data_IF_549182489449
#
_entry.id   IF_549182489449
#
_cell.length_a   1.000
_cell.length_b   1.000
_cell.length_c   1.000
_cell.angle_alpha   90.00
_cell.angle_beta   90.00
_cell.angle_gamma   90.00
#
_symmetry.space_group_name_H-M   'P 1'
#
loop_
_entity.id
_entity.type
_entity.pdbx_description
1 polymer ?
#
# COMPACT_ATOMS: atom_id res chain seq x y z
N UNK A 1 -25.80 12.86 -8.82
CA UNK A 1 -24.17 12.42 -9.15
C UNK A 1 -24.12 12.82 -10.59
N UNK A 2 -24.77 11.96 -11.50
CA UNK A 2 -24.51 11.76 -12.79
C UNK A 2 -24.81 13.70 -13.52
N UNK A 3 -25.71 14.48 -13.34
CA UNK A 3 -25.87 15.57 -13.42
C UNK A 3 -24.71 16.87 -13.01
N UNK A 4 -24.01 16.57 -12.08
CA UNK A 4 -23.05 16.78 -11.57
C UNK A 4 -21.50 16.90 -12.68
N UNK A 5 -21.55 15.81 -12.58
CA UNK A 5 -20.20 15.50 -13.45
C UNK A 5 -20.67 15.82 -15.24
N UNK A 6 -21.77 15.71 -15.58
CA UNK A 6 -22.28 16.66 -16.93
C UNK A 6 -21.88 17.67 -16.75
N UNK A 7 -22.15 18.67 -15.87
CA UNK A 7 -22.10 20.19 -15.87
C UNK A 7 -20.28 19.96 -15.66
N UNK A 8 -19.71 19.12 -15.05
CA UNK A 8 -18.12 19.62 -15.46
C UNK A 8 -17.30 19.26 -16.32
N UNK A 9 -17.89 18.71 -17.42
CA UNK A 9 -17.45 18.50 -18.81
C UNK A 9 -17.30 19.88 -19.58
N UNK A 10 -18.04 20.80 -19.15
CA UNK A 10 -18.16 22.31 -19.91
C UNK A 10 -17.07 22.77 -19.18
N UNK A 11 -16.26 22.38 -18.19
CA UNK A 11 -14.64 22.72 -17.91
C UNK A 11 -13.79 22.38 -18.10
N UNK A 12 -14.31 21.14 -18.85
CA UNK A 12 -12.62 20.15 -19.37
C UNK A 12 -11.92 20.63 -20.16
N UNK A 13 -10.90 20.68 -19.15
CA UNK A 13 -9.51 21.43 -19.70
C UNK A 13 -9.06 20.96 -21.17
N UNK A 14 -8.87 19.71 -21.38
CA UNK A 14 -8.85 18.78 -22.57
C UNK A 14 -9.64 17.49 -23.07
N UNK A 15 -9.13 17.37 -24.37
CA UNK A 15 -10.48 15.81 -25.01
C UNK A 15 -10.16 15.07 -23.89
N UNK A 16 -9.18 14.55 -23.26
CA UNK A 16 -9.03 13.16 -22.41
C UNK A 16 -9.83 13.77 -21.35
N UNK A 17 -9.78 14.47 -20.59
CA UNK A 17 -10.82 15.29 -20.05
C UNK A 17 -12.20 14.94 -20.02
N UNK A 18 -12.75 15.34 -21.19
CA UNK A 18 -14.26 15.50 -22.03
C UNK A 18 -14.55 13.59 -22.05
N UNK A 19 -13.21 13.09 -22.79
CA UNK A 19 -13.70 11.34 -23.17
C UNK A 19 -14.03 10.94 -21.49
N UNK A 20 -13.40 10.91 -20.94
CA UNK A 20 -13.04 9.94 -19.25
C UNK A 20 -14.28 10.94 -18.97
N UNK A 21 -14.63 11.74 -18.91
CA UNK A 21 -15.92 12.07 -18.27
C UNK A 21 -16.91 11.56 -18.77
N UNK A 22 -17.42 11.47 -20.29
CA UNK A 22 -18.63 11.14 -20.93
C UNK A 22 -18.36 9.76 -20.59
N UNK A 23 -17.15 8.53 -20.62
CA UNK A 23 -17.01 7.32 -20.10
C UNK A 23 -17.66 7.20 -18.76
N UNK A 24 -17.36 8.06 -17.76
CA UNK A 24 -17.59 7.59 -16.38
C UNK A 24 -19.50 8.07 -16.10
N UNK A 25 -20.21 8.76 -17.17
CA UNK A 25 -21.55 9.10 -16.94
C UNK A 25 -21.95 8.28 -18.06
N UNK A 26 -21.33 7.65 -18.95
CA UNK A 26 -22.17 6.21 -19.27
C UNK A 26 -22.37 4.92 -18.58
N UNK A 27 -21.33 4.94 -17.33
CA UNK A 27 -20.63 3.64 -16.32
C UNK A 27 -21.95 4.05 -15.49
N UNK A 28 -22.03 5.55 -15.15
CA UNK A 28 -23.08 5.51 -14.09
C UNK A 28 -24.71 4.90 -14.17
N UNK A 29 -24.70 5.77 -15.37
CA UNK A 29 -25.99 5.48 -16.03
C UNK A 29 -26.21 3.92 -16.77
N UNK A 30 -25.42 3.14 -17.20
CA UNK A 30 -25.70 1.84 -17.48
C UNK A 30 -25.25 0.60 -16.59
N UNK A 31 -24.41 1.24 -15.98
CA UNK A 31 -23.68 -0.02 -14.73
C UNK A 31 -22.67 -0.50 -15.59
N UNK A 32 -22.38 -0.42 -15.81
CA UNK A 32 -21.46 -1.09 -17.33
C UNK A 32 -19.85 -1.00 -16.70
N UNK A 33 -18.92 -2.27 -16.46
CA UNK A 33 -17.42 -1.10 -15.69
C UNK A 33 -16.99 -1.28 -17.31
N UNK A 34 -17.10 -1.91 -18.10
CA UNK A 34 -16.30 -1.55 -19.46
C UNK A 34 -16.28 0.11 -19.84
N UNK A 35 -17.30 0.50 -19.67
CA UNK A 35 -17.32 2.34 -19.50
C UNK A 35 -16.24 2.98 -18.63
N UNK A 36 -16.45 2.47 -16.93
CA UNK A 36 -15.21 2.55 -16.50
C UNK A 36 -14.13 2.53 -16.56
N UNK A 37 -13.31 1.35 -17.20
CA UNK A 37 -12.34 1.35 -17.63
C UNK A 37 -11.88 1.84 -19.07
N UNK A 38 -12.73 2.16 -20.22
CA UNK A 38 -12.69 3.19 -20.87
C UNK A 38 -11.92 4.67 -20.86
N UNK A 39 -13.08 4.75 -19.53
CA UNK A 39 -12.57 6.49 -18.72
C UNK A 39 -11.20 6.42 -18.18
N UNK A 40 -11.20 5.21 -17.25
CA UNK A 40 -9.62 5.07 -16.85
C UNK A 40 -8.69 5.10 -17.87
N UNK A 41 -9.03 4.78 -19.05
CA UNK A 41 -7.26 4.72 -20.02
C UNK A 41 -7.29 6.14 -20.68
N UNK A 42 -8.42 6.91 -20.32
CA UNK A 42 -8.11 8.47 -21.03
C UNK A 42 -7.79 9.42 -20.24
N UNK A 43 -8.28 8.65 -18.38
CA UNK A 43 -7.69 9.40 -17.15
C UNK A 43 -6.09 9.31 -17.34
N UNK A 44 -5.17 8.22 -17.32
CA UNK A 44 -4.07 7.85 -17.60
C UNK A 44 -3.39 8.31 -18.50
N UNK A 45 -4.33 8.66 -19.29
CA UNK A 45 -3.63 10.01 -21.10
C UNK A 45 -3.46 11.40 -20.79
N UNK A 46 -4.26 11.76 -19.47
CA UNK A 46 -4.50 13.25 -18.83
C UNK A 46 -3.40 13.32 -17.94
N UNK A 47 -2.10 13.72 -18.49
CA UNK A 47 -0.75 13.66 -17.69
C UNK A 47 -0.55 15.32 -17.21
N UNK A 48 -0.45 15.37 -16.06
CA UNK A 48 -0.24 16.65 -15.07
C UNK A 48 -1.46 17.27 -15.17
N UNK A 49 -2.50 17.53 -14.83
CA UNK A 49 -4.10 18.26 -15.17
C UNK A 49 -3.34 18.91 -13.77
N UNK A 50 -3.76 20.73 -14.57
CA UNK A 50 -3.70 21.57 -12.66
C UNK A 50 -5.12 20.63 -11.93
N UNK A 51 -5.99 20.31 -12.36
CA UNK A 51 -6.76 20.08 -11.73
C UNK A 51 -7.08 17.93 -11.70
N UNK A 52 -6.65 17.07 -10.89
CA UNK A 52 -6.66 16.25 -10.51
C UNK A 52 -8.44 15.21 -10.25
N UNK A 53 -8.68 14.90 -10.54
CA UNK A 53 -9.33 13.74 -9.95
C UNK A 53 -9.95 12.65 -10.65
N UNK A 54 -10.73 11.40 -9.62
CA UNK A 54 -10.94 10.17 -9.82
C UNK A 54 -12.57 9.63 -9.27
N UNK A 55 -13.46 9.07 -9.87
CA UNK A 55 -14.51 8.59 -9.46
C UNK A 55 -14.87 7.16 -10.06
N UNK A 56 -15.58 6.14 -8.88
CA UNK A 56 -15.92 5.26 -9.06
C UNK A 56 -16.40 4.78 -8.49
N UNK A 57 -16.34 3.08 -8.29
CA UNK A 57 -16.46 2.11 -7.23
C UNK A 57 -15.56 1.42 -7.22
N UNK A 58 -14.06 2.38 -6.46
CA UNK A 58 -12.71 2.17 -6.83
C UNK A 58 -12.11 1.02 -5.80
N UNK A 59 -12.18 0.91 -4.53
CA UNK A 59 -11.69 0.38 -3.28
C UNK A 59 -12.56 -1.00 -2.80
N UNK A 60 -12.07 -2.22 -2.77
CA UNK A 60 -12.92 -2.67 -2.28
C UNK A 60 -12.56 -3.31 -0.63
N UNK A 61 -11.37 -2.76 -0.18
CA UNK A 61 -10.83 -2.95 1.31
C UNK A 61 -12.09 -2.97 2.16
N UNK A 62 -13.26 -3.03 1.62
CA UNK A 62 -14.63 -2.41 2.93
C UNK A 62 -15.46 -4.10 2.72
N UNK A 63 -15.55 -4.73 1.19
CA UNK A 63 -16.17 -6.08 0.82
C UNK A 63 -16.12 -7.10 1.76
N UNK A 64 -16.42 -7.60 2.61
CA UNK A 64 -16.09 -8.73 2.91
C UNK A 64 -15.52 -10.17 2.57
N UNK A 65 -15.94 -10.08 1.09
CA UNK A 65 -15.63 -10.81 0.08
C UNK A 65 -14.10 -10.25 -0.74
N UNK A 66 -14.12 -9.46 -0.75
CA UNK A 66 -13.21 -8.59 -1.20
C UNK A 66 -13.11 -8.07 -3.23
N UNK A 67 -14.46 -8.89 -3.23
CA UNK A 67 -14.23 -8.56 -5.27
C UNK A 67 -15.37 -7.43 -5.18
N UNK A 68 -16.33 -6.55 -4.75
CA UNK A 68 -17.09 -5.65 -4.91
C UNK A 68 -16.07 -4.00 -4.94
N UNK A 69 -16.12 -3.81 -6.35
CA UNK A 69 -14.96 -2.23 -6.66
C UNK A 69 -14.01 -2.70 -7.13
N UNK A 70 -13.37 -2.11 -8.58
CA UNK A 70 -12.78 -2.24 -9.08
C UNK A 70 -11.49 -1.07 -9.45
N UNK A 71 -10.23 -0.78 -8.64
CA UNK A 71 -9.86 0.18 -8.68
C UNK A 71 -9.01 0.10 -9.31
N UNK A 72 -7.98 -1.21 -9.52
CA UNK A 72 -6.97 -2.11 -9.91
C UNK A 72 -7.31 -2.70 -10.51
N UNK A 73 -7.65 -2.08 -12.30
CA UNK A 73 -7.46 -3.05 -13.36
C UNK A 73 -6.40 -3.46 -13.40
N UNK A 74 -5.20 -4.82 -13.61
CA UNK A 74 -4.19 -5.35 -13.69
C UNK A 74 -4.47 -5.09 -14.88
N UNK A 75 -4.88 -4.82 -16.31
CA UNK A 75 -5.01 -5.22 -17.33
C UNK A 75 -4.62 -3.66 -18.05
N UNK A 76 -4.91 -2.95 -17.48
CA UNK A 76 -4.92 -1.62 -18.19
C UNK A 76 -3.37 -1.21 -16.92
N UNK A 77 -3.00 -1.59 -15.91
CA UNK A 77 -1.87 -1.24 -15.35
C UNK A 77 -0.85 -1.78 -15.94
N UNK A 78 -0.96 -3.10 -16.58
CA UNK A 78 0.05 -3.85 -17.38
C UNK A 78 0.44 -3.30 -18.44
N UNK A 79 -0.75 -2.95 -19.37
CA UNK A 79 -0.53 -2.51 -20.73
C UNK A 79 -0.60 -1.01 -21.36
N UNK A 80 -1.39 -0.19 -20.53
CA UNK A 80 -1.47 1.28 -20.68
C UNK A 80 -0.94 2.10 -19.86
N UNK A 81 -0.72 1.21 -18.36
CA UNK A 81 0.05 2.83 -16.96
C UNK A 81 -0.91 2.39 -16.22
N UNK A 82 -0.56 3.51 -15.22
CA UNK A 82 -1.13 4.20 -13.51
C UNK A 82 -0.88 5.50 -13.39
N UNK A 83 -1.76 6.37 -12.35
CA UNK A 83 -1.05 6.98 -12.05
C UNK A 83 -0.35 7.09 -10.22
N UNK A 84 0.06 7.60 -10.25
CA UNK A 84 0.57 7.80 -8.67
C UNK A 84 0.06 9.34 -7.96
N UNK A 85 -0.21 9.58 -6.68
CA UNK A 85 -1.34 10.70 -6.23
C UNK A 85 -1.08 10.88 -4.82
N UNK A 86 -0.05 12.05 -4.44
CA UNK A 86 0.25 12.20 -2.78
C UNK A 86 -0.51 13.32 -2.78
N UNK A 87 -1.41 13.34 -1.28
CA UNK A 87 -2.36 14.51 -0.79
C UNK A 87 -1.12 15.46 0.02
N UNK A 88 -0.38 16.35 -0.78
CA UNK A 88 0.04 16.82 0.57
C UNK A 88 -0.20 17.41 1.67
N UNK A 89 -1.58 17.94 1.45
CA UNK A 89 -2.24 18.81 2.57
C UNK A 89 -2.70 18.27 3.40
N UNK A 90 -3.00 16.70 3.26
CA UNK A 90 -3.35 15.95 4.59
C UNK A 90 -2.19 15.51 5.43
N UNK A 91 -0.94 15.11 4.87
CA UNK A 91 0.14 14.74 5.30
C UNK A 91 0.86 15.72 6.44
N UNK A 92 0.28 17.29 6.16
CA UNK A 92 1.24 18.34 6.42
C UNK A 92 0.42 19.10 7.69
N UNK A 93 -1.16 18.70 7.67
CA UNK A 93 -2.13 18.78 8.31
C UNK A 93 -1.69 17.61 9.88
N UNK A 94 -0.34 17.15 10.08
CA UNK A 94 -0.24 15.85 11.00
C UNK A 94 -0.22 17.34 12.36
N UNK A 95 -0.69 17.35 13.52
CA UNK A 95 -0.41 18.55 14.71
C UNK A 95 1.38 17.57 15.50
N UNK A 96 1.91 17.88 16.19
CA UNK A 96 3.28 17.18 16.90
C UNK A 96 2.20 17.03 18.11
N UNK A 97 2.43 15.85 18.87
CA UNK A 97 1.82 15.05 20.09
C UNK A 97 2.76 14.20 20.37
N UNK A 98 2.36 14.04 21.29
CA UNK A 98 3.09 12.61 22.07
C UNK A 98 3.23 11.45 21.34
N UNK A 99 4.13 10.76 21.02
CA UNK A 99 3.79 9.50 20.11
C UNK A 99 3.54 8.26 21.44
N UNK A 100 2.89 7.02 21.42
CA UNK A 100 2.84 6.02 22.29
C UNK A 100 4.18 4.89 21.84
N UNK A 101 4.89 4.33 22.67
CA UNK A 101 5.41 3.00 22.89
C UNK A 101 6.78 3.65 21.87
N UNK A 102 7.54 4.73 21.59
CA UNK A 102 8.88 5.18 21.47
C UNK A 102 9.59 6.01 22.58
N UNK A 103 10.70 5.66 22.77
CA UNK A 103 11.56 6.58 23.53
C UNK A 103 11.91 8.18 22.91
N UNK A 104 12.00 8.90 24.14
CA UNK A 104 12.21 11.05 23.30
C UNK A 104 13.30 10.22 22.07
N UNK A 105 14.36 9.74 21.94
CA UNK A 105 15.28 10.09 20.60
C UNK A 105 14.56 9.49 19.87
N UNK A 106 13.75 8.48 19.64
CA UNK A 106 13.09 8.19 18.83
C UNK A 106 11.68 9.00 18.12
N UNK A 107 11.59 9.95 19.06
CA UNK A 107 10.44 10.50 18.76
C UNK A 107 10.48 11.77 17.89
N UNK A 108 11.90 11.77 18.57
CA UNK A 108 12.47 13.59 17.81
C UNK A 108 12.66 13.28 16.57
N UNK A 109 13.33 12.08 16.30
CA UNK A 109 13.46 11.68 14.80
C UNK A 109 12.18 11.50 14.19
N UNK A 110 11.19 11.13 14.59
CA UNK A 110 9.91 10.49 13.74
C UNK A 110 9.25 12.27 13.70
N UNK A 111 9.66 13.23 14.90
CA UNK A 111 8.79 14.35 14.03
C UNK A 111 10.07 15.02 13.74
N UNK A 112 10.91 14.49 13.65
CA UNK A 112 12.02 15.59 12.46
C UNK A 112 12.12 15.30 10.78
N UNK A 113 11.85 13.81 10.82
CA UNK A 113 11.67 13.08 9.16
C UNK A 113 10.11 12.32 9.33
N UNK A 114 9.63 12.47 10.09
CA UNK A 114 8.30 11.32 9.37
C UNK A 114 7.78 11.80 8.24
N UNK A 115 7.33 13.37 7.63
CA UNK A 115 7.36 13.69 6.25
C UNK A 115 8.10 13.52 4.76
N UNK A 116 9.35 13.73 5.08
CA UNK A 116 10.10 13.15 4.37
C UNK A 116 10.08 12.00 3.94
N UNK A 117 10.09 10.85 5.33
CA UNK A 117 10.28 9.74 5.36
C UNK A 117 8.86 8.87 4.20
N UNK A 118 7.61 9.50 4.97
CA UNK A 118 6.11 9.72 3.95
C UNK A 118 5.96 9.70 2.84
N UNK A 119 7.09 10.98 2.23
CA UNK A 119 6.86 11.08 0.83
C UNK A 119 7.67 10.03 0.28
N UNK A 120 8.52 9.53 0.62
CA UNK A 120 9.38 8.68 0.20
C UNK A 120 8.81 7.15 0.17
N UNK A 121 8.36 6.92 1.22
CA UNK A 121 7.16 5.44 1.22
C UNK A 121 6.36 5.46 0.57
N UNK A 122 5.40 6.57 0.45
CA UNK A 122 4.14 6.63 -0.18
C UNK A 122 4.60 6.27 -1.78
N UNK A 123 5.89 7.56 -2.33
CA UNK A 123 6.17 7.28 -3.37
C UNK A 123 6.64 5.73 -4.25
N UNK A 124 7.46 5.76 -2.97
CA UNK A 124 8.36 3.84 -3.80
C UNK A 124 6.78 2.62 -3.46
N UNK A 125 5.86 3.15 -2.45
CA UNK A 125 5.04 2.31 -2.04
C UNK A 125 3.69 1.87 -3.49
N UNK A 126 3.52 3.37 -3.92
CA UNK A 126 2.29 3.60 -5.12
C UNK A 126 3.25 2.58 -6.83
N UNK A 127 4.31 3.91 -7.19
CA UNK A 127 5.30 3.62 -8.23
C UNK A 127 5.86 2.20 -8.24
N UNK A 128 6.54 1.78 -7.33
CA UNK A 128 7.61 0.40 -7.37
C UNK A 128 7.24 -0.55 -6.47
N UNK A 129 5.97 -0.29 -5.31
CA UNK A 129 5.24 -1.19 -5.04
C UNK A 129 4.51 -1.90 -5.72
N UNK A 130 2.91 -1.28 -6.08
CA UNK A 130 1.90 -1.79 -6.75
C UNK A 130 1.93 -1.69 -8.27
N UNK A 131 2.73 -0.57 -8.89
CA UNK A 131 3.59 -0.69 -10.25
C UNK A 131 4.48 -1.76 -10.63
N UNK A 132 4.89 -2.46 -9.80
CA UNK A 132 5.71 -3.63 -10.08
C UNK A 132 5.18 -5.07 -9.97
N UNK A 133 6.11 -5.87 -10.49
CA UNK A 133 4.91 -7.27 -10.14
C UNK A 133 4.55 -7.99 -11.73
N UNK A 134 4.91 -8.86 -12.43
CA UNK A 134 4.31 -9.50 -13.66
C UNK A 134 3.35 -10.77 -13.27
N UNK A 135 2.09 -10.65 -13.33
CA UNK A 135 0.94 -11.79 -13.17
C UNK A 135 2.04 -12.86 -14.53
N UNK A 136 2.15 -14.38 -14.00
CA UNK A 136 1.80 -15.67 -15.39
C UNK A 136 0.68 -15.76 -15.74
N UNK A 137 0.23 -15.38 -16.78
CA UNK A 137 -1.02 -15.82 -17.24
C UNK A 137 -1.38 -16.50 -18.31
N UNK A 138 -1.88 -17.49 -18.70
CA UNK A 138 -2.39 -18.18 -19.53
C UNK A 138 -3.49 -17.54 -20.51
N UNK A 139 -3.37 -16.87 -21.85
CA UNK A 139 -4.13 -16.14 -22.11
C UNK A 139 -5.50 -17.20 -23.25
N UNK A 140 -6.75 -16.46 -23.80
CA UNK A 140 -7.62 -17.69 -24.15
C UNK A 140 -7.02 -18.24 -25.30
N UNK A 141 -6.07 -17.89 -26.19
CA UNK A 141 -5.66 -18.88 -27.74
C UNK A 141 -4.80 -20.16 -27.04
N UNK A 142 -4.55 -20.18 -25.40
CA UNK A 142 -3.61 -20.78 -24.96
C UNK A 142 -2.29 -20.48 -25.45
N UNK A 143 -1.86 -19.49 -25.62
CA UNK A 143 -0.29 -19.21 -25.23
C UNK A 143 -0.21 -18.62 -23.72
N UNK A 144 1.15 -18.18 -23.18
CA UNK A 144 1.31 -17.86 -22.39
C UNK A 144 1.92 -16.23 -22.36
N UNK A 145 1.73 -15.21 -21.28
CA UNK A 145 2.40 -14.31 -21.41
C UNK A 145 3.32 -14.17 -20.83
N UNK A 146 4.65 -15.46 -20.48
CA UNK A 146 5.85 -15.47 -20.53
C UNK A 146 6.43 -16.71 -20.86
N UNK A 147 7.51 -16.99 -21.09
CA UNK A 147 8.69 -17.87 -21.35
C UNK A 147 8.61 -19.07 -20.65
N UNK A 148 8.60 -20.06 -21.42
CA UNK A 148 8.41 -21.61 -20.79
C UNK A 148 9.40 -21.83 -20.32
N UNK A 149 10.87 -21.40 -19.70
CA UNK A 149 11.62 -21.68 -19.42
C UNK A 149 11.95 -20.78 -18.27
N UNK A 150 11.14 -19.94 -18.09
CA UNK A 150 11.11 -19.53 -16.91
C UNK A 150 11.10 -20.01 -15.66
N UNK A 151 11.79 -19.46 -14.64
CA UNK A 151 12.35 -20.23 -13.49
C UNK A 151 11.42 -19.38 -12.42
N UNK A 152 10.50 -20.46 -11.55
CA UNK A 152 10.45 -19.85 -10.45
C UNK A 152 11.50 -19.35 -9.39
N UNK A 153 11.42 -18.14 -8.95
CA UNK A 153 12.22 -18.11 -7.51
C UNK A 153 12.63 -18.34 -6.51
N UNK A 154 11.41 -19.17 -6.14
CA UNK A 154 11.48 -19.60 -5.00
C UNK A 154 11.95 -21.73 -4.92
N UNK A 155 11.65 -22.06 -6.21
CA UNK A 155 11.87 -23.34 -6.13
C UNK A 155 12.91 -23.68 -7.21
N UNK A 156 12.98 -22.80 -7.90
CA UNK A 156 14.58 -22.82 -9.32
C UNK A 156 13.86 -23.57 -10.16
N UNK A 157 12.41 -24.51 -10.52
CA UNK A 157 12.19 -24.87 -11.12
C UNK A 157 11.60 -24.27 -12.25
N UNK A 158 10.52 -24.55 -14.01
CA UNK A 158 9.91 -24.19 -14.33
C UNK A 158 8.43 -23.64 -13.91
N UNK A 159 8.03 -22.57 -14.12
CA UNK A 159 6.63 -22.05 -13.82
C UNK A 159 5.81 -23.41 -13.86
N UNK A 160 4.81 -23.61 -12.53
CA UNK A 160 3.79 -24.67 -12.46
C UNK A 160 2.81 -24.15 -12.73
N UNK A 161 2.55 -23.08 -12.52
CA UNK A 161 1.07 -22.53 -12.07
C UNK A 161 1.02 -20.90 -12.35
N UNK A 162 -0.03 -20.66 -13.16
CA UNK A 162 -0.10 -19.09 -13.44
C UNK A 162 -1.80 -18.95 -13.31
N UNK A 163 -2.30 -17.62 -13.51
CA UNK A 163 -4.02 -17.45 -14.08
C UNK A 163 -4.30 -18.23 -15.27
N UNK A 164 -5.76 -18.80 -15.13
CA UNK A 164 -6.62 -18.71 -16.51
C UNK A 164 -7.11 -17.79 -16.84
N UNK A 165 -7.71 -17.86 -18.05
CA UNK A 165 -8.19 -16.89 -18.62
C UNK A 165 -9.41 -16.47 -17.98
N UNK A 166 -9.84 -14.89 -17.42
CA UNK A 166 -11.09 -14.58 -16.63
C UNK A 166 -10.34 -14.27 -14.85
N UNK A 167 -9.25 -15.11 -14.86
CA UNK A 167 -8.97 -15.29 -13.29
C UNK A 167 -8.20 -13.57 -12.74
N UNK A 168 -8.47 -13.37 -11.84
CA UNK A 168 -7.58 -11.74 -11.49
C UNK A 168 -6.48 -12.03 -10.16
N UNK A 169 -6.13 -11.58 -9.72
CA UNK A 169 -5.38 -11.24 -8.44
C UNK A 169 -6.39 -11.78 -7.41
N UNK A 170 -7.70 -10.47 -7.48
CA UNK A 170 -8.87 -10.90 -6.27
C UNK A 170 -9.62 -11.77 -6.89
N UNK A 171 -9.86 -12.12 -7.95
CA UNK A 171 -10.60 -13.58 -7.73
C UNK A 171 -9.65 -14.93 -7.09
N UNK A 172 -8.31 -15.14 -7.67
CA UNK A 172 -7.76 -16.30 -6.81
C UNK A 172 -7.94 -15.92 -5.58
N UNK A 173 -6.97 -14.85 -5.09
CA UNK A 173 -6.67 -14.35 -3.72
C UNK A 173 -7.72 -14.02 -2.66
N UNK A 174 -8.63 -13.83 -3.78
CA UNK A 174 -10.09 -13.34 -2.53
C UNK A 174 -9.66 -12.42 -1.53
N UNK A 175 -10.39 -12.86 -0.11
CA UNK A 175 -10.32 -11.78 1.12
C UNK A 175 -8.80 -11.41 1.18
N UNK A 176 -8.14 -12.32 0.73
CA UNK A 176 -6.48 -11.97 1.55
C UNK A 176 -5.86 -10.97 0.68
N UNK A 177 -6.35 -10.99 -1.18
CA UNK A 177 -5.80 -9.87 -2.01
C UNK A 177 -5.15 -9.02 -1.67
N UNK A 178 -6.18 -8.22 -0.93
CA UNK A 178 -6.11 -6.53 -0.36
C UNK A 178 -4.35 -6.41 0.29
N UNK A 179 -4.65 -7.40 1.84
CA UNK A 179 -3.77 -7.03 2.58
C UNK A 179 -2.42 -7.84 2.26
N UNK A 180 -2.35 -8.87 1.70
CA UNK A 180 -0.79 -9.74 0.70
C UNK A 180 -0.73 -8.39 -0.17
N UNK A 181 -1.27 -7.92 -1.09
CA UNK A 181 -0.74 -6.70 -2.12
C UNK A 181 -0.36 -5.45 -1.33
N UNK A 182 -0.67 -4.83 -0.55
CA UNK A 182 -0.55 -3.74 0.47
C UNK A 182 0.58 -4.22 1.25
N UNK A 183 0.73 -5.68 1.80
CA UNK A 183 1.96 -5.85 2.04
C UNK A 183 3.32 -6.08 1.54
N UNK A 184 3.37 -6.46 -0.15
CA UNK A 184 3.94 -6.69 -0.70
C UNK A 184 4.67 -4.84 -1.22
N UNK A 185 3.41 -4.04 -1.73
CA UNK A 185 3.88 -2.75 -1.67
C UNK A 185 4.66 -2.09 -0.53
N UNK A 186 4.46 -1.92 0.53
CA UNK A 186 5.04 -1.49 1.98
C UNK A 186 6.44 -2.12 2.01
N UNK A 187 6.61 -3.56 1.46
CA UNK A 187 8.05 -3.87 1.51
C UNK A 187 8.87 -3.49 1.01
N UNK A 188 8.34 -3.23 -0.76
CA UNK A 188 9.35 -2.75 -1.77
C UNK A 188 9.90 -1.16 -1.25
N UNK A 189 8.72 -0.90 -0.48
CA UNK A 189 9.16 0.75 0.14
C UNK A 189 10.68 0.47 1.29
N UNK A 190 10.37 -0.76 1.86
CA UNK A 190 10.83 -0.69 2.96
C UNK A 190 12.30 -0.95 2.74
N UNK A 191 12.11 -1.59 1.61
CA UNK A 191 13.53 -2.40 0.76
C UNK A 191 14.14 -1.09 0.45
N UNK A 192 13.64 -0.23 -0.48
CA UNK A 192 14.03 0.88 -1.27
C UNK A 192 14.53 2.03 -0.66
N UNK A 193 13.90 2.56 1.15
CA UNK A 193 13.83 4.15 1.34
C UNK A 193 15.29 3.89 1.82
N UNK A 194 16.16 3.26 1.61
CA UNK A 194 17.62 3.56 1.98
C UNK A 194 18.45 3.95 0.79
N UNK A 195 17.87 3.59 -0.48
CA UNK A 195 18.82 3.06 -1.21
C UNK A 195 19.08 4.57 -2.07
N UNK A 196 20.74 4.94 -2.25
CA UNK A 196 21.08 6.03 -2.48
C UNK A 196 20.61 7.30 -3.65
N UNK A 197 20.06 6.17 -4.96
CA UNK A 197 20.10 6.74 -5.97
C UNK A 197 18.60 7.79 -5.79
N UNK A 198 17.89 6.21 -5.04
CA UNK A 198 16.34 6.64 -4.81
C UNK A 198 16.29 8.19 -4.02
N UNK A 199 17.15 8.49 -2.87
CA UNK A 199 17.33 9.41 -1.77
C UNK A 199 17.71 10.57 -2.67
N UNK A 200 18.48 10.14 -3.38
CA UNK A 200 19.07 11.60 -4.71
C UNK A 200 17.54 11.93 -5.32
N UNK A 201 16.73 11.22 -5.98
CA UNK A 201 15.89 11.60 -6.40
C UNK A 201 14.87 12.87 -5.76
N UNK A 202 14.68 12.42 -4.36
CA UNK A 202 13.57 12.73 -3.28
C UNK A 202 14.50 13.95 -2.70
N UNK A 203 15.36 13.92 -2.85
CA UNK A 203 16.39 15.07 -1.92
C UNK A 203 17.21 16.06 -3.15
N UNK A 204 17.17 15.77 -4.34
CA UNK A 204 17.02 17.03 -6.02
C UNK A 204 15.74 17.86 -5.59
N UNK A 205 14.66 17.91 -4.56
CA UNK A 205 13.76 18.99 -4.07
C UNK A 205 13.62 19.37 -2.76
N UNK A 206 15.02 18.89 -1.86
CA UNK A 206 15.40 19.51 -0.21
C UNK A 206 16.83 18.64 -0.26
N UNK A 207 17.49 20.06 -0.30
CA UNK A 207 19.30 19.99 0.14
C UNK A 207 19.46 19.12 1.61
N UNK A 208 19.77 18.76 1.69
CA UNK A 208 21.00 18.45 2.79
C UNK A 208 21.22 16.34 2.73
N UNK A 209 22.33 15.93 2.45
CA UNK A 209 22.11 14.22 2.40
C UNK A 209 22.61 13.30 3.92
N UNK A 210 22.44 14.30 5.09
CA UNK A 210 22.96 13.57 6.36
C UNK A 210 22.18 13.05 7.14
N UNK A 211 20.98 12.70 6.71
CA UNK A 211 19.70 12.26 7.76
C UNK A 211 18.97 10.73 7.83
N UNK A 212 18.80 9.60 7.30
CA UNK A 212 18.15 8.24 7.38
C UNK A 212 18.04 8.02 9.02
N UNK A 213 16.72 8.26 9.03
CA UNK A 213 15.63 7.40 10.15
C UNK A 213 14.24 7.29 9.60
N UNK A 214 14.51 5.68 9.53
CA UNK A 214 13.09 5.40 8.70
C UNK A 214 12.47 4.38 10.33
N UNK A 215 11.60 4.68 11.29
CA UNK A 215 11.64 4.28 11.83
C UNK A 215 10.01 4.01 11.29
N UNK A 216 9.59 2.44 11.16
CA UNK A 216 7.93 2.69 10.80
C UNK A 216 6.89 2.05 12.05
N UNK A 217 5.87 2.93 12.23
CA UNK A 217 5.11 2.97 13.12
C UNK A 217 3.57 2.24 12.63
N UNK A 218 3.02 1.31 13.09
CA UNK A 218 1.88 1.13 13.81
C UNK A 218 1.29 -0.40 13.91
N UNK A 219 0.77 -0.43 14.94
CA UNK A 219 0.00 -1.70 15.66
C UNK A 219 -1.15 -1.67 15.47
N UNK A 220 -2.59 -2.09 15.02
CA UNK A 220 -3.81 -2.05 15.75
C UNK A 220 -5.02 -3.29 15.12
N UNK A 221 -5.20 -3.63 15.86
CA UNK A 221 -6.61 -4.43 15.97
C UNK A 221 -6.28 -5.68 15.44
N UNK A 222 -6.38 -6.69 16.60
CA UNK A 222 -6.90 -8.55 16.20
C UNK A 222 -7.49 -8.85 16.59
N UNK A 223 -8.98 -9.46 15.78
CA UNK A 223 -9.42 -10.44 16.06
C UNK A 223 -9.82 -11.03 15.03
N UNK A 224 -10.55 -9.90 13.90
CA UNK A 224 -10.60 -9.71 12.50
C UNK A 224 -9.24 -8.79 11.84
N UNK A 225 -8.47 -8.70 10.96
CA UNK A 225 -8.04 -7.61 10.88
C UNK A 225 -8.89 -6.64 9.53
N UNK A 226 -9.53 -5.49 10.26
CA UNK A 226 -10.74 -4.60 9.81
C UNK A 226 -10.01 -3.41 8.76
N UNK A 227 -8.61 -4.08 8.50
CA UNK A 227 -7.94 -2.78 7.65
C UNK A 227 -6.85 -3.60 7.09
N UNK A 228 -6.72 -3.31 5.79
CA UNK A 228 -5.51 -4.54 4.86
C UNK A 228 -4.12 -4.01 4.99
N UNK A 229 -3.67 -2.40 5.41
CA UNK A 229 -2.76 -1.64 5.52
C UNK A 229 -2.40 -1.80 7.05
N UNK A 230 -3.19 -2.00 8.13
CA UNK A 230 -3.12 -2.62 9.47
C UNK A 230 -2.14 -3.85 9.35
N UNK A 231 -3.03 -4.63 8.53
CA UNK A 231 -2.65 -6.16 8.96
C UNK A 231 -1.57 -6.59 7.98
N UNK A 232 -0.80 -6.03 6.85
CA UNK A 232 0.04 -6.10 6.34
C UNK A 232 1.40 -5.31 6.97
N UNK A 233 1.19 -4.02 8.02
CA UNK A 233 1.89 -4.01 8.93
C UNK A 233 2.23 -4.56 9.87
N UNK A 234 1.11 -5.22 10.60
CA UNK A 234 1.52 -6.28 11.32
C UNK A 234 2.30 -7.57 11.11
N UNK A 235 2.03 -7.96 9.92
CA UNK A 235 3.00 -9.03 9.53
C UNK A 235 4.31 -8.79 8.95
N UNK A 236 4.55 -7.03 8.19
CA UNK A 236 5.96 -6.88 8.52
C UNK A 236 6.83 -6.79 9.57
N UNK A 237 6.27 -6.54 10.26
CA UNK A 237 6.96 -6.02 12.02
C UNK A 237 7.21 -7.97 12.61
N UNK A 238 6.29 -8.40 12.33
CA UNK A 238 6.39 -10.19 12.56
C UNK A 238 7.69 -10.38 11.94
N UNK A 239 7.94 -10.51 10.36
CA UNK A 239 9.29 -10.50 9.61
C UNK A 239 10.61 -9.85 10.38
N UNK A 240 10.27 -8.65 10.94
CA UNK A 240 11.36 -7.85 11.51
C UNK A 240 11.86 -8.16 12.67
N UNK A 241 10.93 -9.09 13.74
CA UNK A 241 11.24 -9.47 14.89
C UNK A 241 11.49 -11.13 14.47
N UNK A 242 11.33 -11.71 13.59
CA UNK A 242 12.10 -12.88 13.45
C UNK A 242 13.01 -12.99 12.83
N UNK A 243 13.44 -11.61 12.08
CA UNK A 243 14.88 -11.70 11.61
C UNK A 243 15.91 -11.93 12.78
N UNK A 244 15.43 -11.44 14.06
CA UNK A 244 16.27 -11.56 14.99
C UNK A 244 17.41 -10.59 15.41
N UNK A 245 18.53 -11.02 16.38
CA UNK A 245 19.70 -10.29 16.13
C UNK A 245 19.23 -8.85 17.10
N UNK A 246 18.51 -8.81 17.55
CA UNK A 246 17.84 -7.81 18.20
C UNK A 246 17.98 -6.59 17.30
N UNK A 247 17.66 -6.53 16.43
CA UNK A 247 17.10 -5.53 14.99
C UNK A 247 15.81 -5.14 15.72
N UNK A 248 14.79 -4.96 15.82
CA UNK A 248 13.27 -5.08 15.96
C UNK A 248 12.75 -5.77 17.45
N UNK A 249 12.40 -5.18 18.82
CA UNK A 249 11.92 -5.55 19.99
C UNK A 249 10.87 -4.82 20.46
N UNK A 250 10.25 -5.86 21.04
CA UNK A 250 9.03 -4.81 21.44
C UNK A 250 9.25 -5.53 22.92
N UNK A 251 8.75 -4.95 24.31
CA UNK A 251 8.87 -5.56 25.36
C UNK A 251 7.53 -4.37 26.00
N UNK A 252 6.76 -4.84 27.63
CA UNK A 252 6.10 -5.00 27.99
C UNK A 252 6.89 -3.86 29.30
N UNK A 253 6.22 -2.61 29.80
CA UNK A 253 6.81 -1.93 30.60
C UNK A 253 5.65 -0.91 31.07
N UNK A 254 6.28 -0.53 31.88
CA UNK A 254 5.28 0.15 33.01
C UNK A 254 5.29 2.13 32.35
N UNK A 255 4.03 2.35 32.02
CA UNK A 255 4.05 3.94 31.79
C UNK A 255 4.79 5.11 32.53
N UNK A 256 4.78 5.96 32.66
CA UNK A 256 4.82 7.24 33.77
C UNK A 256 3.08 7.44 34.36
N UNK A 257 2.23 6.92 33.87
CA UNK A 257 1.13 6.77 34.83
C UNK A 257 1.09 5.08 35.47
N UNK A 258 1.70 4.85 36.02
CA UNK A 258 1.92 3.14 36.58
C UNK A 258 1.29 1.77 35.77
N UNK A 259 0.61 2.31 34.36
CA UNK A 259 -0.52 1.29 33.81
C UNK A 259 0.65 0.60 33.06
N UNK A 260 0.31 -0.72 32.22
CA UNK A 260 1.06 -1.31 31.23
C UNK A 260 1.53 -0.46 30.38
N UNK A 261 2.59 -0.57 29.60
CA UNK A 261 2.74 0.30 28.23
C UNK A 261 3.39 -0.65 27.57
N UNK A 262 4.47 -0.34 26.24
CA UNK A 262 4.86 -1.37 25.33
C UNK A 262 5.92 -0.41 25.32
N UNK A 263 7.51 -0.72 24.97
CA UNK A 263 8.44 0.21 24.18
C UNK A 263 8.69 -0.89 23.04
N UNK A 264 8.70 -0.26 21.79
CA UNK A 264 9.41 -0.78 20.58
C UNK A 264 10.89 0.09 20.47
N UNK A 265 11.66 -0.83 20.27
CA UNK A 265 13.14 -0.47 19.72
C UNK A 265 13.30 -1.25 17.85
N UNK A 266 14.22 -0.17 17.52
CA UNK A 266 15.11 -0.51 16.60
C UNK A 266 15.78 -0.30 16.53
N UNK A 267 16.99 -0.97 16.40
CA UNK A 267 18.37 -1.09 16.10
C UNK A 267 18.83 -0.40 14.77
N UNK A 268 18.93 1.05 14.74
CA UNK A 268 19.13 1.40 13.66
C UNK A 268 20.83 0.66 12.60
N UNK A 269 21.42 0.59 13.53
CA UNK A 269 22.81 0.00 12.86
C UNK A 269 22.65 -1.56 11.95
N UNK A 270 21.31 -2.06 12.03
CA UNK A 270 21.15 -3.83 11.88
C UNK A 270 20.39 -3.70 10.28
N UNK A 271 19.80 -2.76 10.40
CA UNK A 271 18.73 -1.71 9.28
C UNK A 271 19.55 -2.58 7.78
N UNK A 272 20.87 -2.46 7.27
CA UNK A 272 21.11 -2.83 6.05
C UNK A 272 21.63 -4.37 6.29
N UNK A 273 22.05 -5.22 7.82
CA UNK A 273 22.66 -6.10 7.78
C UNK A 273 21.40 -7.40 8.12
N UNK A 274 20.79 -7.26 8.96
CA UNK A 274 20.00 -7.96 9.47
C UNK A 274 18.11 -7.39 8.67
N UNK A 275 17.73 -6.37 8.71
CA UNK A 275 16.72 -5.84 8.07
C UNK A 275 15.85 -6.11 6.97
N UNK A 276 17.11 -5.25 5.89
CA UNK A 276 16.46 -5.53 4.64
C UNK A 276 16.86 -6.77 4.00
N UNK A 277 17.71 -7.82 4.29
CA UNK A 277 17.95 -9.07 3.84
C UNK A 277 17.16 -9.99 4.03
N UNK A 278 16.04 -9.85 5.51
CA UNK A 278 15.09 -10.59 5.93
C UNK A 278 13.80 -9.69 5.25
N UNK A 279 13.85 -8.14 4.76
CA UNK A 279 12.54 -8.09 4.10
C UNK A 279 12.46 -8.33 2.63
N UNK A 280 13.79 -8.38 1.97
CA UNK A 280 14.18 -8.78 0.40
C UNK A 280 13.59 -10.41 0.50
N UNK A 281 14.05 -10.96 1.55
CA UNK A 281 13.94 -12.76 1.42
C UNK A 281 12.20 -12.86 1.57
N UNK A 282 11.25 -12.21 2.26
CA UNK A 282 10.09 -12.33 2.11
C UNK A 282 9.48 -11.55 1.21
N UNK A 283 9.66 -10.45 0.61
CA UNK A 283 9.02 -9.56 -0.68
C UNK A 283 9.67 -10.83 -1.72
N UNK A 284 10.62 -11.32 -1.72
CA UNK A 284 10.62 -12.18 -3.16
C UNK A 284 10.02 -13.66 -2.74
N UNK A 285 9.51 -14.19 -2.09
CA UNK A 285 8.35 -14.85 -1.57
C UNK A 285 7.23 -14.49 -1.89
N UNK A 286 6.66 -13.10 -1.71
CA UNK A 286 5.35 -12.65 -1.77
C UNK A 286 5.22 -12.51 -3.55
N UNK A 287 6.11 -11.74 -4.19
CA UNK A 287 6.16 -11.78 -5.24
C UNK A 287 6.07 -13.24 -6.20
N UNK A 288 6.49 -14.25 -5.53
CA UNK A 288 6.95 -15.45 -6.47
C UNK A 288 5.19 -16.13 -6.69
N UNK A 289 4.53 -15.98 -5.27
CA UNK A 289 3.41 -16.50 -4.79
C UNK A 289 2.01 -15.52 -5.78
N UNK A 290 2.24 -14.40 -5.63
CA UNK A 290 1.57 -13.56 -6.47
C UNK A 290 1.57 -13.83 -8.26
N UNK A 291 2.83 -13.83 -8.70
CA UNK A 291 3.19 -13.97 -9.93
C UNK A 291 2.41 -15.26 -10.60
N UNK A 292 3.00 -16.72 -9.94
CA UNK A 292 2.42 -18.11 -10.18
C UNK A 292 0.94 -18.06 -9.75
N UNK A 293 0.13 -17.11 -9.10
CA UNK A 293 -0.94 -17.39 -8.86
C UNK A 293 -0.94 -19.05 -7.78
N UNK A 294 -0.09 -18.86 -6.60
CA UNK A 294 -0.20 -19.77 -6.50
C UNK A 294 -0.57 -19.46 -5.14
N UNK A 295 -2.17 -19.75 -4.71
CA UNK A 295 -2.81 -19.45 -3.38
C UNK A 295 -2.54 -20.09 -2.43
N UNK A 296 -2.15 -21.14 -2.44
CA UNK A 296 -1.74 -22.56 -0.93
C UNK A 296 -0.52 -21.98 -0.68
N UNK A 297 0.30 -21.97 -1.16
CA UNK A 297 1.63 -21.10 -1.00
C UNK A 297 1.57 -19.56 -0.48
N UNK A 298 1.16 -18.78 -1.34
CA UNK A 298 0.87 -17.81 -0.56
C UNK A 298 0.00 -17.65 0.46
N UNK A 299 -0.88 -18.11 0.99
CA UNK A 299 -1.91 -18.39 2.10
C UNK A 299 -1.27 -18.38 3.23
N UNK A 300 -0.36 -19.80 2.87
CA UNK A 300 0.26 -20.39 3.91
C UNK A 300 1.38 -19.61 4.82
N UNK A 301 2.46 -18.42 3.65
CA UNK A 301 3.04 -17.68 4.26
C UNK A 301 2.74 -16.51 5.19
N UNK A 302 1.80 -16.00 4.54
CA UNK A 302 0.97 -14.96 4.81
C UNK A 302 0.34 -14.96 6.22
N UNK A 303 -0.08 -16.09 6.49
CA UNK A 303 -0.89 -16.62 7.99
C UNK A 303 -0.07 -16.80 8.82
N UNK A 304 1.01 -17.73 8.18
CA UNK A 304 2.09 -18.04 9.37
C UNK A 304 2.89 -16.92 9.97
N UNK A 305 3.01 -15.41 9.10
CA UNK A 305 3.43 -13.84 10.17
C UNK A 305 2.03 -13.63 10.62
N UNK A 306 0.84 -13.62 9.85
CA UNK A 306 -0.25 -12.66 10.77
C UNK A 306 -0.83 -13.56 11.56
N UNK A 307 -0.35 -14.58 12.12
CA UNK A 307 -0.76 -15.31 13.33
C UNK A 307 -0.82 -14.69 14.17
N UNK A 308 -1.71 -14.44 15.48
CA UNK A 308 -1.54 -14.01 16.34
C UNK A 308 -1.69 -15.05 17.65
N UNK A 309 -0.50 -15.14 18.68
CA UNK A 309 -0.66 -15.51 19.82
C UNK A 309 -1.08 -14.78 21.26
N UNK A 310 -1.33 -15.43 21.93
CA UNK A 310 -1.57 -14.84 23.61
C UNK A 310 -0.64 -13.22 23.73
N UNK A 311 0.41 -13.46 23.55
CA UNK A 311 1.69 -12.43 23.52
C UNK A 311 1.07 -11.41 22.70
N UNK A 312 0.43 -11.30 21.72
CA UNK A 312 -0.30 -9.81 20.93
C UNK A 312 -1.26 -9.66 20.77
N UNK A 313 -2.55 -10.47 21.61
CA UNK A 313 -3.35 -9.98 22.52
C UNK A 313 -3.37 -9.45 23.34
N UNK A 314 -2.50 -9.92 24.58
CA UNK A 314 -1.60 -8.92 25.61
C UNK A 314 -1.23 -7.61 25.14
N UNK A 315 -0.63 -7.33 24.18
CA UNK A 315 -0.18 -6.34 23.12
C UNK A 315 -1.26 -5.30 22.84
N UNK A 316 -2.04 -5.77 22.18
CA UNK A 316 -3.73 -5.72 21.63
C UNK A 316 -3.76 -4.66 22.46
N UNK A 317 -4.14 -5.27 24.16
CA UNK A 317 -5.09 -4.87 24.64
C UNK A 317 -4.54 -3.64 25.33
N UNK A 318 -3.02 -3.59 25.91
CA UNK A 318 -2.68 -2.31 25.87
C UNK A 318 -2.05 -1.27 24.43
N UNK A 319 -2.11 -1.84 23.48
CA UNK A 319 -2.70 -0.88 22.19
C UNK A 319 -4.17 0.00 22.42
N UNK A 320 -5.09 -1.23 22.97
CA UNK A 320 -6.30 -0.06 23.06
C UNK A 320 -6.73 0.53 24.48
N UNK A 321 -5.90 0.44 25.27
CA UNK A 321 -5.79 1.25 26.68
C UNK A 321 -4.91 2.43 25.93
N UNK A 322 -3.93 2.54 25.60
CA UNK A 322 -3.73 3.72 24.86
C UNK A 322 -3.62 4.44 24.09
N UNK A 323 -4.92 3.97 23.12
CA UNK A 323 -5.35 4.29 21.93
C UNK A 323 -6.06 6.04 22.25
N UNK A 324 -5.13 6.65 20.95
CA UNK A 324 -5.18 8.20 21.55
C UNK A 324 -6.64 8.37 20.06
N UNK A 325 -7.63 9.03 20.12
CA UNK A 325 -8.54 9.54 19.40
C UNK A 325 -8.28 9.49 17.72
N UNK A 326 -9.05 9.47 17.08
CA UNK A 326 -8.78 9.31 15.62
C UNK A 326 -8.79 10.75 14.85
N UNK A 327 -8.07 11.36 14.60
CA UNK A 327 -8.23 12.86 13.79
C UNK A 327 -9.53 13.01 12.81
N UNK A 328 -10.68 14.30 12.80
CA UNK A 328 -11.26 14.18 12.37
C UNK A 328 -10.76 15.83 10.88
N UNK A 329 -10.79 15.54 9.94
CA UNK A 329 -10.67 16.35 8.69
C UNK A 329 -11.83 17.77 8.63
N UNK A 330 -11.66 18.70 8.90
CA UNK A 330 -12.85 19.22 7.99
C UNK A 330 -12.46 19.62 6.87
N UNK A 331 -13.50 19.34 6.03
CA UNK A 331 -12.56 19.83 4.67
C UNK A 331 -13.76 21.18 3.88
N UNK A 332 -13.08 21.89 3.09
CA UNK A 332 -13.13 23.52 2.67
C UNK A 332 -14.73 22.81 1.69
N UNK A 333 -15.46 23.68 1.84
CA UNK A 333 -17.01 24.13 0.81
C UNK A 333 -16.64 25.19 -0.38
N UNK A 334 -16.67 24.73 -1.64
CA UNK A 334 -16.77 25.38 -3.18
C UNK A 334 -18.34 25.80 -3.02
N UNK A 335 -18.46 27.42 -3.40
CA UNK A 335 -19.63 28.18 -3.40
C UNK A 335 -19.20 28.81 -4.87
N UNK A 336 -20.11 28.66 -5.95
CA UNK A 336 -20.74 29.74 -7.43
C UNK A 336 -21.19 30.61 -6.74
N UNK A 337 -20.42 32.35 -6.69
CA UNK A 337 -21.11 33.16 -6.91
C UNK A 337 -20.88 33.96 -7.97
N UNK A 338 -22.46 34.33 -8.19
CA UNK A 338 -23.27 34.89 -9.07
C UNK A 338 -23.06 36.68 -9.71
N UNK A 339 -21.61 36.64 -9.29
CA UNK A 339 -21.41 38.03 -9.84
C UNK A 339 -20.48 38.56 -10.57
#
# INVERSE_FOLDING_TARGET
MESVIIQAMASAANDNQKKMISKYVEHFTEGDVKHHKDGSRFWIKDVEPVIESYIGFIENYRDPAGTRSEFEDDDIRQNEGFKNVSLGNVIAATPKQKMNFIDQEDEDLMHAYHKDSFEVQVGLHELLGHGSGKLFQKNADGTFNFDKDTKDIITGKPIATWYEPGETWSSKFGVLSSAYEECRAEAVGYVLCCDADILEVFTFYKHDKSKNSNACPSSRNVEVFGDAHCYARFVLTKVCLEAGQGFVTITECEGEDGKPDLKFKLDRTKIDSVGRPAVTAFLAKLQAYKSTGDVEGGTKLFESYGKVTEREIRWRDICIARRKPRRIFVQANTKIDDK
#
